data_IF_603522304036
#
_entry.id   IF_603522304036
#
_cell.length_a   1.000
_cell.length_b   1.000
_cell.length_c   1.000
_cell.angle_alpha   90.00
_cell.angle_beta   90.00
_cell.angle_gamma   90.00
#
_symmetry.space_group_name_H-M   'P 1'
#
loop_
_entity.id
_entity.type
_entity.pdbx_description
1 polymer ?
#
# COMPACT_ATOMS: atom_id res chain seq x y z
N UNK A 1 -5.11 6.57 -6.72
CA UNK A 1 -3.41 7.61 -5.91
C UNK A 1 -3.20 6.06 -5.30
N UNK A 2 -1.36 6.07 -5.31
CA UNK A 2 -1.24 4.61 -4.59
C UNK A 2 -1.26 5.14 -2.83
N UNK A 3 -1.29 3.83 -1.89
CA UNK A 3 -1.11 4.12 -0.62
C UNK A 3 -0.31 5.06 -0.02
N UNK A 4 0.57 5.05 -0.29
CA UNK A 4 1.77 6.29 0.20
C UNK A 4 1.48 7.74 -0.04
N UNK A 5 0.39 7.88 -1.08
CA UNK A 5 0.01 9.48 -1.36
C UNK A 5 -1.10 9.45 -1.07
N UNK A 6 -1.91 8.62 -0.53
CA UNK A 6 -2.82 8.75 0.19
C UNK A 6 -3.42 9.17 2.10
N UNK A 7 -1.88 8.98 2.44
CA UNK A 7 -2.09 8.11 3.61
C UNK A 7 -1.79 9.34 4.32
N UNK A 8 -2.64 9.54 5.87
CA UNK A 8 -2.42 10.78 6.85
C UNK A 8 -1.29 11.08 7.11
N UNK A 9 -0.75 10.29 7.32
CA UNK A 9 1.14 10.53 7.94
C UNK A 9 2.48 10.50 7.33
N UNK A 10 2.98 11.26 7.58
CA UNK A 10 4.25 10.87 6.88
C UNK A 10 5.05 9.74 6.16
N UNK A 11 5.06 9.93 4.67
CA UNK A 11 6.20 8.70 4.16
C UNK A 11 7.40 8.81 4.57
N UNK A 12 7.89 7.38 5.34
CA UNK A 12 9.61 7.44 5.38
C UNK A 12 10.01 5.91 4.90
N UNK A 13 10.73 6.26 3.93
CA UNK A 13 11.54 5.15 3.69
C UNK A 13 12.61 4.78 4.12
N UNK A 14 12.73 4.23 5.11
CA UNK A 14 13.54 3.76 6.35
C UNK A 14 14.68 4.56 6.59
N UNK A 15 14.73 6.40 6.95
CA UNK A 15 15.39 6.88 7.00
C UNK A 15 15.92 8.07 5.99
N UNK A 16 15.69 6.99 4.33
CA UNK A 16 16.83 7.23 3.64
C UNK A 16 15.87 8.68 2.75
N UNK A 17 14.22 8.77 2.53
CA UNK A 17 13.93 9.50 1.83
C UNK A 17 12.47 9.46 3.41
N UNK A 18 12.15 10.81 3.86
CA UNK A 18 11.15 11.27 4.40
C UNK A 18 9.98 12.22 4.15
N UNK A 19 8.96 12.39 3.66
CA UNK A 19 8.34 13.13 2.75
C UNK A 19 6.93 13.28 3.21
N UNK A 20 6.16 14.43 2.98
CA UNK A 20 4.72 14.94 3.15
C UNK A 20 3.80 14.15 2.01
N UNK A 21 3.07 13.67 2.33
CA UNK A 21 2.00 12.88 0.96
C UNK A 21 1.09 13.75 0.82
N UNK A 22 0.49 13.59 -0.10
CA UNK A 22 -0.85 14.12 -0.68
C UNK A 22 -1.93 14.16 0.42
N UNK A 23 -2.08 13.00 1.01
CA UNK A 23 -3.32 12.87 2.18
C UNK A 23 -2.86 13.22 3.41
N UNK A 24 -1.85 13.18 3.83
CA UNK A 24 -1.47 14.25 4.92
C UNK A 24 -1.61 15.68 4.42
N UNK A 25 -1.43 16.33 3.53
CA UNK A 25 -1.96 17.80 3.26
C UNK A 25 -3.33 17.91 3.52
N UNK A 26 -4.38 16.95 2.94
CA UNK A 26 -5.79 16.88 2.71
C UNK A 26 -6.28 16.69 4.31
N UNK A 27 -5.61 15.86 4.64
CA UNK A 27 -5.56 15.31 5.98
C UNK A 27 -6.01 17.13 7.22
N UNK A 28 -4.82 17.48 6.91
CA UNK A 28 -4.38 18.54 7.80
C UNK A 28 -5.62 19.99 7.11
N UNK A 29 -6.03 19.81 5.87
CA UNK A 29 -7.06 20.83 5.30
C UNK A 29 -8.67 20.52 5.59
N UNK A 30 -8.80 19.12 5.24
CA UNK A 30 -10.04 19.31 5.64
C UNK A 30 -10.42 18.18 6.99
N UNK A 31 -9.45 17.79 7.83
CA UNK A 31 -9.70 17.36 9.24
C UNK A 31 -10.54 15.71 8.63
N UNK A 32 -11.39 15.81 10.00
CA UNK A 32 -12.75 14.67 9.82
C UNK A 32 -13.12 14.47 8.29
N UNK A 33 -12.83 15.27 7.72
CA UNK A 33 -13.96 15.03 6.28
C UNK A 33 -12.98 14.22 5.15
N UNK A 34 -11.68 14.51 5.45
CA UNK A 34 -10.98 13.71 4.29
C UNK A 34 -10.59 12.10 5.45
N UNK A 35 -11.10 11.02 4.53
CA UNK A 35 -10.73 9.85 4.57
C UNK A 35 -9.93 9.07 3.61
N UNK A 36 -8.90 8.21 4.01
CA UNK A 36 -7.99 7.33 3.53
C UNK A 36 -8.10 5.83 3.78
N UNK A 37 -8.38 5.65 2.48
CA UNK A 37 -8.59 3.95 2.33
C UNK A 37 -7.61 3.38 1.54
N UNK A 38 -6.69 2.52 2.34
CA UNK A 38 -5.86 2.06 1.33
C UNK A 38 -6.14 0.53 0.71
N UNK A 39 -5.56 -0.14 -0.20
CA UNK A 39 -5.83 -1.31 -1.12
C UNK A 39 -4.79 -2.14 -0.91
N UNK A 40 -4.54 -3.47 -0.38
CA UNK A 40 -3.84 -4.11 -0.73
C UNK A 40 -4.03 -5.30 -1.21
N UNK A 41 -3.12 -6.24 -1.46
CA UNK A 41 -3.14 -7.60 -1.72
C UNK A 41 -2.09 -8.81 -1.34
N UNK A 42 -2.66 -10.04 -1.11
CA UNK A 42 -1.97 -10.98 -0.63
C UNK A 42 -1.53 -11.48 -1.45
N UNK A 43 -1.32 -11.69 -3.32
CA UNK A 43 -0.57 -12.44 -4.20
C UNK A 43 -1.00 -11.50 -5.34
N UNK A 44 -0.02 -12.03 -6.51
CA UNK A 44 0.10 -12.09 -7.75
C UNK A 44 1.33 -11.14 -8.29
N UNK A 45 0.81 -10.08 -9.09
CA UNK A 45 2.34 -9.30 -10.10
C UNK A 45 2.11 -7.73 -9.33
N UNK A 46 3.06 -7.12 -9.63
CA UNK A 46 2.93 -5.69 -9.67
C UNK A 46 4.01 -5.85 -10.68
N UNK A 47 3.59 -3.64 -11.29
CA UNK A 47 4.60 -3.40 -12.40
C UNK A 47 5.53 -3.05 -11.36
N UNK A 48 6.94 -3.49 -11.89
CA UNK A 48 8.38 -2.83 -11.42
C UNK A 48 9.32 -2.25 -12.70
N UNK A 49 9.72 -1.08 -12.81
CA UNK A 49 10.83 -0.11 -13.14
C UNK A 49 11.86 -0.95 -13.23
N UNK A 50 12.55 -1.06 -14.18
CA UNK A 50 13.82 -1.52 -14.13
C UNK A 50 14.78 -0.25 -15.37
N UNK A 51 16.00 -0.38 -15.10
CA UNK A 51 16.45 0.84 -15.22
C UNK A 51 17.28 0.18 -17.08
N UNK A 52 16.91 0.16 -17.91
CA UNK A 52 17.64 0.14 -19.55
C UNK A 52 17.40 1.27 -20.67
N UNK A 53 18.75 1.42 -21.01
CA UNK A 53 19.01 2.28 -21.71
C UNK A 53 18.54 2.26 -23.10
N UNK A 54 18.48 0.62 -23.38
CA UNK A 54 18.02 0.56 -25.12
C UNK A 54 16.11 0.92 -24.97
N UNK A 55 15.71 1.52 -24.07
CA UNK A 55 14.40 2.04 -24.02
C UNK A 55 14.07 2.99 -23.98
N UNK A 56 13.34 3.77 -25.30
CA UNK A 56 12.85 5.43 -25.44
C UNK A 56 13.28 6.45 -24.20
N UNK A 57 12.87 5.90 -22.83
CA UNK A 57 12.68 6.83 -21.75
C UNK A 57 13.45 6.20 -20.67
N UNK A 58 14.85 5.36 -21.01
CA UNK A 58 15.86 4.93 -20.22
C UNK A 58 15.12 4.05 -19.23
N UNK A 59 14.21 3.28 -19.10
CA UNK A 59 13.68 2.16 -17.91
C UNK A 59 12.56 0.84 -19.19
N UNK A 60 12.26 0.34 -18.79
CA UNK A 60 11.43 -0.76 -18.95
C UNK A 60 10.49 -1.22 -17.89
N UNK A 61 9.49 -1.43 -17.98
CA UNK A 61 8.06 -2.19 -16.97
C UNK A 61 8.23 -3.44 -17.57
N UNK A 62 8.58 -4.13 -16.12
CA UNK A 62 8.45 -5.62 -15.83
C UNK A 62 7.12 -6.06 -15.13
N UNK A 63 7.04 -7.27 -15.29
CA UNK A 63 6.01 -7.88 -14.43
C UNK A 63 7.09 -8.39 -12.68
N UNK A 64 6.59 -8.21 -11.59
CA UNK A 64 7.23 -8.82 -10.60
C UNK A 64 6.03 -9.09 -9.96
N UNK A 65 6.83 -10.51 -9.79
CA UNK A 65 5.48 -11.43 -8.19
C UNK A 65 5.99 -10.92 -7.09
N UNK A 66 4.42 -10.98 -6.41
CA UNK A 66 4.93 -10.55 -4.79
C UNK A 66 5.36 -11.38 -4.39
N UNK A 67 5.80 -11.05 -3.36
CA UNK A 67 6.24 -12.48 -2.46
C UNK A 67 5.33 -12.57 -1.49
N UNK A 68 5.30 -13.69 -0.91
CA UNK A 68 4.26 -13.94 0.64
C UNK A 68 4.44 -12.78 1.48
N UNK A 69 3.04 -12.55 1.58
CA UNK A 69 3.22 -11.19 2.83
C UNK A 69 4.15 -11.51 4.32
N UNK A 70 4.94 -10.76 4.72
CA UNK A 70 5.22 -10.77 6.11
C UNK A 70 4.56 -10.72 7.46
N UNK A 71 4.74 -11.34 8.19
CA UNK A 71 4.23 -12.54 9.39
C UNK A 71 3.48 -10.77 10.42
N UNK A 72 4.59 -9.76 10.19
CA UNK A 72 3.79 -9.04 11.02
C UNK A 72 2.99 -7.62 9.94
N UNK A 73 2.74 -7.58 8.96
CA UNK A 73 2.06 -7.27 7.61
C UNK A 73 0.35 -6.76 7.58
N UNK A 74 -0.06 -6.11 7.14
CA UNK A 74 -1.34 -5.69 7.51
C UNK A 74 -2.25 -6.72 5.82
N UNK A 75 -1.33 -7.02 5.34
CA UNK A 75 -1.96 -8.34 4.45
C UNK A 75 -2.06 -9.90 5.04
N UNK A 76 -0.74 -10.08 6.13
CA UNK A 76 -0.59 -11.13 6.85
C UNK A 76 -1.75 -11.43 7.62
N UNK A 77 -2.28 -10.49 8.43
CA UNK A 77 -3.15 -10.32 9.56
C UNK A 77 -4.25 -10.09 9.33
N UNK A 78 -5.07 -9.61 7.81
CA UNK A 78 -6.01 -9.70 7.43
C UNK A 78 -6.67 -11.00 6.58
N UNK A 79 -5.68 -11.60 6.43
CA UNK A 79 -5.68 -12.98 5.51
C UNK A 79 -6.60 -14.17 6.78
N UNK A 80 -6.00 -13.87 7.86
CA UNK A 80 -6.27 -14.62 9.08
C UNK A 80 -7.69 -14.34 9.47
N UNK A 81 -7.92 -13.08 9.61
CA UNK A 81 -9.41 -12.96 10.01
C UNK A 81 -10.46 -12.89 8.47
N UNK A 82 -10.07 -12.43 7.53
CA UNK A 82 -10.84 -12.05 6.33
C UNK A 82 -11.33 -12.77 5.31
N UNK A 83 -10.18 -13.73 5.62
CA UNK A 83 -10.03 -14.98 4.36
C UNK A 83 -9.19 -14.12 3.14
N UNK A 84 -9.99 -14.02 1.73
CA UNK A 84 -9.19 -13.66 0.27
C UNK A 84 -9.04 -12.42 0.02
N UNK A 85 -10.94 -11.67 0.26
CA UNK A 85 -11.35 -10.57 0.19
C UNK A 85 -12.14 -9.97 1.27
N UNK A 86 -11.34 -8.61 2.16
CA UNK A 86 -12.25 -8.08 3.14
C UNK A 86 -12.09 -6.61 2.79
N UNK A 87 -12.90 -6.05 4.23
CA UNK A 87 -12.54 -4.90 4.39
C UNK A 87 -12.49 -4.45 5.73
N UNK A 88 -11.49 -3.96 6.30
CA UNK A 88 -11.20 -3.42 7.65
C UNK A 88 -11.59 -2.31 7.82
N UNK A 89 -12.44 -1.26 8.96
CA UNK A 89 -12.07 -0.18 9.14
C UNK A 89 -11.61 -0.27 10.76
N UNK A 90 -10.58 0.83 10.95
CA UNK A 90 -9.92 1.14 11.66
C UNK A 90 -10.58 1.25 13.12
N UNK A 91 -11.69 2.18 13.04
CA UNK A 91 -12.50 2.39 14.38
C UNK A 91 -13.22 1.32 15.26
N UNK A 92 -13.26 0.03 14.06
CA UNK A 92 -14.04 -1.14 14.05
C UNK A 92 -13.64 -2.15 14.62
N UNK A 93 -11.87 -1.96 13.90
CA UNK A 93 -11.24 -3.68 14.17
C UNK A 93 -9.77 -3.24 15.27
N UNK A 94 -9.26 -4.36 15.96
CA UNK A 94 -8.39 -4.20 16.99
C UNK A 94 -6.92 -5.06 16.57
N UNK A 95 -7.55 -5.90 15.33
CA UNK A 95 -6.94 -6.77 14.89
C UNK A 95 -5.61 -6.48 13.97
N UNK A 96 -5.37 -5.54 13.42
CA UNK A 96 -4.69 -4.88 13.02
C UNK A 96 -3.43 -3.27 13.88
N UNK A 97 -3.80 -3.43 15.15
CA UNK A 97 -3.39 -2.57 16.50
C UNK A 97 -2.39 -3.05 16.71
N UNK A 98 -1.06 -1.99 16.85
CA UNK A 98 0.21 -1.99 16.37
C UNK A 98 0.92 -2.84 15.43
N UNK A 99 0.01 -2.88 14.08
CA UNK A 99 0.83 -3.05 12.78
C UNK A 99 1.36 -1.67 12.04
N UNK A 100 2.63 -1.87 11.83
CA UNK A 100 3.16 -0.77 11.41
C UNK A 100 3.78 -1.11 9.58
N UNK A 101 3.41 -2.25 8.92
CA UNK A 101 3.64 -2.61 7.74
C UNK A 101 2.60 -2.60 7.04
N UNK A 102 2.68 -2.22 5.67
CA UNK A 102 1.19 -2.41 4.40
C UNK A 102 1.95 -2.65 2.96
N UNK A 103 2.63 -3.45 2.40
CA UNK A 103 2.58 -3.92 0.77
C UNK A 103 2.40 -2.21 -0.01
N UNK A 104 3.34 -2.13 -0.66
CA UNK A 104 4.18 -0.86 -1.39
C UNK A 104 4.83 -1.55 -2.62
N UNK A 105 3.89 -2.00 -3.56
CA UNK A 105 4.26 -2.47 -4.68
C UNK A 105 4.90 -4.20 -4.47
N UNK A 106 5.97 -4.15 -4.52
CA UNK A 106 6.69 -5.38 -4.32
C UNK A 106 7.27 -5.01 -2.99
N UNK A 107 7.47 -4.08 -2.21
CA UNK A 107 8.00 -3.76 -0.68
C UNK A 107 7.13 -3.66 0.26
N UNK A 108 7.56 -3.46 1.80
CA UNK A 108 6.47 -2.65 2.89
C UNK A 108 7.23 -1.67 2.90
N UNK A 109 5.89 -0.84 3.16
CA UNK A 109 5.70 0.56 3.44
C UNK A 109 5.46 0.45 5.11
N UNK A 110 6.66 1.03 5.82
CA UNK A 110 6.13 0.91 6.96
C UNK A 110 5.60 2.06 7.74
N UNK A 111 4.70 2.27 8.37
CA UNK A 111 3.57 3.25 8.60
C UNK A 111 2.85 2.73 10.13
N UNK A 112 2.19 4.07 10.64
CA UNK A 112 1.32 3.51 11.28
C UNK A 112 0.02 3.65 11.11
N UNK A 113 -0.38 2.41 10.93
CA UNK A 113 -1.37 2.02 10.18
C UNK A 113 -2.90 2.37 10.63
N UNK A 114 -3.02 2.64 12.12
CA UNK A 114 -4.27 3.46 12.48
C UNK A 114 -4.39 4.95 12.09
N UNK A 115 -3.32 5.28 12.11
CA UNK A 115 -3.04 6.39 11.91
C UNK A 115 -3.14 7.16 10.38
N UNK A 116 -2.73 6.15 9.71
CA UNK A 116 -2.39 6.54 8.32
C UNK A 116 -3.57 6.64 7.36
N UNK A 117 -4.43 5.62 7.84
CA UNK A 117 -5.67 5.06 6.90
C UNK A 117 -6.65 5.22 8.31
N UNK A 118 -8.14 5.10 7.22
CA UNK A 118 -9.41 4.73 7.97
C UNK A 118 -9.93 3.54 7.83
N UNK A 119 -9.72 2.88 6.68
CA UNK A 119 -9.83 1.80 6.11
C UNK A 119 -8.85 1.10 5.38
N UNK A 120 -8.89 -0.49 5.23
CA UNK A 120 -7.81 -1.25 4.40
C UNK A 120 -8.97 -2.08 3.43
N UNK A 121 -8.73 -2.04 2.26
CA UNK A 121 -9.65 -2.91 1.65
C UNK A 121 -8.15 -4.38 0.76
N UNK A 122 -8.72 -5.25 1.61
CA UNK A 122 -8.15 -6.22 1.02
C UNK A 122 -8.42 -7.40 -0.03
N UNK A 123 -7.78 -7.61 -1.21
CA UNK A 123 -7.83 -8.55 -2.36
C UNK A 123 -6.50 -9.53 -2.69
N UNK A 124 -7.30 -10.42 -2.68
CA UNK A 124 -6.79 -11.93 -2.76
C UNK A 124 -5.73 -11.81 -4.07
N UNK A 125 -5.98 -11.15 -5.40
CA UNK A 125 -4.95 -11.12 -6.18
C UNK A 125 -4.58 -9.90 -7.35
N UNK A 126 -3.49 -9.94 -7.29
CA UNK A 126 -3.14 -8.47 -8.21
C UNK A 126 -2.87 -9.11 -9.30
N UNK A 127 -2.90 -8.26 -11.03
CA UNK A 127 -2.79 -8.90 -11.93
C UNK A 127 -1.81 -7.42 -12.42
N UNK A 128 -1.00 -7.39 -13.27
CA UNK A 128 -0.50 -5.89 -13.89
C UNK A 128 -1.54 -5.74 -15.05
N UNK A 129 -1.92 -4.76 -15.61
CA UNK A 129 -2.05 -4.30 -16.61
C UNK A 129 -1.52 -4.56 -17.87
N UNK A 130 -2.48 -5.25 -18.55
CA UNK A 130 -1.66 -5.49 -20.39
C UNK A 130 -1.82 -4.06 -20.85
N UNK A 131 -0.61 -3.72 -22.09
CA UNK A 131 -0.29 -2.45 -22.73
C UNK A 131 -1.61 -3.15 -23.58
N UNK A 132 -2.60 -2.36 -23.92
CA UNK A 132 -3.18 -2.27 -25.32
C UNK A 132 -2.79 -1.48 -26.17
N UNK A 133 -2.16 -2.27 -27.36
CA UNK A 133 -2.07 -1.48 -28.39
C UNK A 133 -2.99 -0.76 -29.12
#
# INVERSE_FOLDING_TARGET
AHNAHIQKTPVDFDGFISCYPMGQRLSMTFGEKYKAFAITNLRGETAALYPDNDYQFGFRVDKFPLDFPESDSVEFIMQEFGGKECCLLMNRSTELKNCNKIRFDSMCLKTEIEEAFDGIFLIEKSTVSEVVD
#
